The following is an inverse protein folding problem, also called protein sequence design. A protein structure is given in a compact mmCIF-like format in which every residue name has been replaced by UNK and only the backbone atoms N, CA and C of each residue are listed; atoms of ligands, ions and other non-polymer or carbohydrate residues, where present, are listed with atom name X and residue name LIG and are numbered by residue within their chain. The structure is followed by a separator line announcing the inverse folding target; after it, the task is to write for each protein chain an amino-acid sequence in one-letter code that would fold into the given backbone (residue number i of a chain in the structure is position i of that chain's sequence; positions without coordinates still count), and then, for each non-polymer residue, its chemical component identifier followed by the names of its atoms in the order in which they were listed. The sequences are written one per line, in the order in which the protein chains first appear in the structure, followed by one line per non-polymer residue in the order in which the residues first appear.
data_IF_411015842427
#
_entry.id   IF_411015842427
#
_cell.length_a   1.000
_cell.length_b   1.000
_cell.length_c   1.000
_cell.angle_alpha   90.00
_cell.angle_beta   90.00
_cell.angle_gamma   90.00
#
_symmetry.space_group_name_H-M   'P 1'
#
loop_
_entity.id
_entity.type
_entity.pdbx_description
1 polymer ?
#
# COMPACT_ATOMS: atom_id res chain seq x y z
N UNK A 1 -96.55 -20.73 -7.41
CA UNK A 1 -95.85 -19.18 -7.73
C UNK A 1 -94.66 -20.00 -8.17
N UNK A 2 -94.02 -20.01 -9.06
CA UNK A 2 -93.40 -19.19 -10.13
C UNK A 2 -91.95 -18.37 -8.91
N UNK A 3 -90.74 -18.21 -9.39
CA UNK A 3 -90.49 -18.35 -11.41
C UNK A 3 -88.84 -19.13 -10.45
N UNK A 4 -88.18 -19.90 -11.16
CA UNK A 4 -87.66 -20.13 -12.51
C UNK A 4 -85.97 -19.17 -12.17
N UNK A 5 -84.87 -19.96 -11.73
CA UNK A 5 -83.45 -19.67 -13.03
C UNK A 5 -82.91 -18.53 -12.68
N UNK A 6 -81.04 -17.76 -12.90
CA UNK A 6 -80.17 -18.83 -13.52
C UNK A 6 -79.19 -19.21 -12.55
N UNK A 7 -78.31 -20.46 -12.88
CA UNK A 7 -76.94 -20.90 -12.66
C UNK A 7 -76.03 -20.28 -13.22
N UNK A 8 -74.76 -19.90 -12.38
CA UNK A 8 -73.34 -19.52 -12.94
C UNK A 8 -72.37 -19.67 -11.79
N UNK A 9 -71.02 -20.84 -11.97
CA UNK A 9 -69.61 -20.95 -11.52
C UNK A 9 -68.90 -20.14 -10.56
N UNK A 10 -68.67 -20.97 -9.13
CA UNK A 10 -67.46 -20.75 -9.35
C UNK A 10 -66.33 -19.58 -9.33
N UNK A 11 -66.21 -19.31 -7.85
CA UNK A 11 -64.87 -18.20 -7.52
C UNK A 11 -64.30 -18.32 -6.27
N UNK A 12 -63.78 -18.68 -5.57
CA UNK A 12 -63.44 -18.58 -4.01
C UNK A 12 -62.19 -18.04 -3.97
N UNK A 13 -62.84 -16.65 -3.68
CA UNK A 13 -60.84 -15.59 -3.45
C UNK A 13 -61.29 -15.23 -1.83
N UNK A 14 -60.28 -16.11 -1.76
CA UNK A 14 -60.02 -15.61 0.10
C UNK A 14 -59.18 -14.60 -0.09
N UNK A 15 -59.69 -13.07 0.59
CA UNK A 15 -58.57 -12.15 0.62
C UNK A 15 -58.13 -12.28 2.21
N UNK A 16 -56.86 -12.71 2.20
CA UNK A 16 -55.76 -12.87 3.49
C UNK A 16 -55.98 -11.73 4.59
N UNK A 17 -56.55 -12.17 5.54
CA UNK A 17 -55.78 -10.88 6.75
C UNK A 17 -54.89 -11.11 6.97
N UNK A 18 -53.95 -10.79 7.19
CA UNK A 18 -52.08 -10.11 7.42
C UNK A 18 -52.26 -11.32 8.58
N UNK A 19 -51.28 -12.17 8.39
CA UNK A 19 -50.72 -13.14 9.14
C UNK A 19 -49.16 -12.81 9.31
N UNK A 20 -48.97 -11.67 10.56
CA UNK A 20 -47.34 -11.78 10.87
C UNK A 20 -46.93 -12.76 11.08
N UNK A 21 -45.84 -13.46 10.66
CA UNK A 21 -45.18 -14.43 10.36
C UNK A 21 -44.39 -14.31 11.71
N UNK A 22 -44.62 -14.58 12.63
CA UNK A 22 -43.57 -14.76 13.98
C UNK A 22 -43.11 -16.01 14.00
N UNK A 23 -41.90 -15.57 13.29
CA UNK A 23 -40.60 -16.65 13.29
C UNK A 23 -40.00 -17.39 14.27
N UNK A 24 -40.60 -18.37 14.37
CA UNK A 24 -40.14 -19.53 16.00
C UNK A 24 -39.10 -19.32 15.27
N UNK A 25 -37.91 -18.94 16.70
CA UNK A 25 -36.60 -19.36 16.83
C UNK A 25 -36.78 -20.79 17.98
N UNK A 26 -36.48 -21.57 16.66
CA UNK A 26 -36.14 -22.82 16.91
C UNK A 26 -35.22 -23.15 18.22
N UNK A 27 -35.66 -23.44 18.95
CA UNK A 27 -34.29 -24.08 19.77
C UNK A 27 -32.87 -24.80 19.12
N UNK A 28 -32.21 -24.19 18.92
CA UNK A 28 -30.96 -25.24 18.40
C UNK A 28 -30.48 -26.11 19.59
N UNK A 29 -29.78 -27.05 18.91
CA UNK A 29 -28.71 -28.07 19.98
C UNK A 29 -27.29 -27.36 20.56
N UNK A 30 -27.41 -27.76 21.69
CA UNK A 30 -26.02 -26.89 22.12
C UNK A 30 -24.76 -28.03 21.89
N UNK A 31 -24.10 -28.25 20.89
CA UNK A 31 -23.04 -29.36 21.13
C UNK A 31 -22.05 -28.99 19.40
N UNK A 32 -21.56 -27.62 19.34
CA UNK A 32 -20.04 -27.64 19.14
C UNK A 32 -19.73 -25.94 19.30
N UNK A 33 -18.84 -25.85 19.54
CA UNK A 33 -17.96 -24.20 20.11
C UNK A 33 -16.83 -23.65 19.15
N UNK A 34 -18.38 -23.99 17.89
CA UNK A 34 -17.41 -23.03 17.02
C UNK A 34 -18.19 -21.41 16.60
N UNK A 35 -17.43 -20.20 17.02
CA UNK A 35 -17.79 -18.85 17.07
C UNK A 35 -19.31 -18.71 15.87
N UNK A 36 -20.43 -18.33 16.74
CA UNK A 36 -21.53 -18.71 15.89
C UNK A 36 -22.13 -17.17 15.79
N UNK A 37 -22.29 -17.21 14.24
CA UNK A 37 -21.97 -15.65 13.14
C UNK A 37 -23.37 -15.01 13.52
N UNK A 38 -23.55 -14.06 14.33
CA UNK A 38 -25.17 -13.42 14.86
C UNK A 38 -25.35 -12.68 13.29
N UNK A 39 -26.41 -12.28 13.03
CA UNK A 39 -26.85 -12.09 11.38
C UNK A 39 -27.05 -10.63 11.83
N UNK A 40 -26.21 -9.59 11.35
CA UNK A 40 -26.82 -8.07 11.10
C UNK A 40 -28.01 -7.38 10.44
N UNK A 41 -28.66 -8.10 9.58
CA UNK A 41 -29.45 -7.62 8.88
C UNK A 41 -28.54 -7.14 7.49
N UNK A 42 -29.45 -6.12 6.41
CA UNK A 42 -29.06 -5.86 5.19
C UNK A 42 -28.21 -5.03 5.43
N UNK A 43 -27.26 -4.72 5.05
CA UNK A 43 -26.14 -3.52 4.63
C UNK A 43 -25.99 -2.55 3.21
N UNK A 44 -25.91 -1.24 3.14
CA UNK A 44 -25.60 -0.76 1.76
C UNK A 44 -23.99 -0.99 1.78
N UNK A 45 -23.53 -1.53 0.40
CA UNK A 45 -22.24 -1.91 -0.34
C UNK A 45 -22.27 -0.94 -1.29
N UNK A 46 -20.94 -0.97 -1.58
CA UNK A 46 -20.63 -0.18 -3.05
C UNK A 46 -19.09 -0.44 -3.61
N UNK A 47 -18.97 -0.77 -5.00
CA UNK A 47 -17.42 -1.61 -5.44
C UNK A 47 -16.72 -0.34 -4.95
N UNK A 48 -16.86 0.72 -5.22
CA UNK A 48 -15.83 2.12 -4.82
C UNK A 48 -15.53 2.49 -2.91
N UNK A 49 -16.55 1.83 -2.27
CA UNK A 49 -16.51 2.04 -0.90
C UNK A 49 -16.78 0.84 -0.35
N UNK A 50 -16.35 -0.68 0.00
CA UNK A 50 -17.24 -1.28 0.30
C UNK A 50 -17.03 -1.27 1.71
N UNK A 51 -18.17 -1.95 2.29
CA UNK A 51 -18.57 -2.43 3.68
C UNK A 51 -17.41 -3.12 4.08
N UNK A 52 -17.17 -3.96 3.37
CA UNK A 52 -15.79 -4.99 4.10
C UNK A 52 -14.81 -5.04 2.83
N UNK A 53 -13.51 -5.16 3.27
CA UNK A 53 -12.58 -4.15 2.45
C UNK A 53 -11.76 -5.34 1.98
N UNK A 54 -12.03 -6.94 2.57
CA UNK A 54 -11.57 -8.04 1.80
C UNK A 54 -11.99 -8.70 1.66
N UNK A 55 -11.60 -9.55 0.39
CA UNK A 55 -12.94 -10.60 -0.74
C UNK A 55 -12.39 -11.68 -0.03
N UNK A 56 -13.65 -12.39 0.57
CA UNK A 56 -13.78 -13.70 1.27
C UNK A 56 -13.85 -15.24 0.38
N UNK A 57 -14.61 -14.75 -0.74
CA UNK A 57 -14.52 -15.86 -1.91
C UNK A 57 -15.77 -15.60 -2.97
N UNK A 58 -15.65 -15.62 -4.16
CA UNK A 58 -16.61 -15.78 -5.07
C UNK A 58 -16.76 -17.14 -6.56
N UNK A 59 -17.76 -17.15 -6.29
CA UNK A 59 -18.25 -18.69 -7.23
C UNK A 59 -20.01 -19.04 -7.13
N UNK A 60 -19.93 -20.43 -7.74
CA UNK A 60 -21.41 -21.00 -8.26
C UNK A 60 -21.69 -21.72 -6.99
N UNK A 61 -21.05 -21.81 -5.45
CA UNK A 61 -21.11 -22.87 -4.25
C UNK A 61 -21.40 -22.04 -3.31
N UNK A 62 -21.71 -20.41 -2.81
CA UNK A 62 -21.69 -19.63 -2.15
C UNK A 62 -22.63 -20.27 -1.11
N UNK A 63 -22.90 -20.27 0.36
CA UNK A 63 -23.66 -19.94 1.05
C UNK A 63 -22.98 -19.13 2.38
N UNK A 64 -24.10 -18.78 2.67
CA UNK A 64 -23.62 -17.93 3.99
C UNK A 64 -22.97 -18.45 5.31
N UNK A 65 -23.57 -20.01 5.54
CA UNK A 65 -21.98 -20.57 6.18
C UNK A 65 -20.69 -20.81 5.76
N UNK A 66 -20.65 -20.87 4.36
CA UNK A 66 -19.52 -21.18 4.13
C UNK A 66 -18.60 -19.66 4.09
N UNK A 67 -19.28 -18.63 3.79
CA UNK A 67 -18.50 -17.33 3.58
C UNK A 67 -18.30 -16.85 5.03
N UNK A 68 -19.12 -17.54 6.11
CA UNK A 68 -18.60 -16.94 7.39
C UNK A 68 -17.30 -17.72 8.07
N UNK A 69 -17.34 -19.02 7.50
CA UNK A 69 -16.08 -20.03 7.54
C UNK A 69 -15.06 -19.69 6.68
N UNK A 70 -15.05 -19.12 5.67
CA UNK A 70 -14.07 -18.86 5.08
C UNK A 70 -13.17 -17.04 5.48
N UNK A 71 -14.25 -16.69 6.18
CA UNK A 71 -14.21 -15.21 7.03
C UNK A 71 -13.42 -15.34 8.46
N UNK A 72 -13.46 -17.03 8.78
CA UNK A 72 -12.54 -17.21 10.21
C UNK A 72 -11.42 -16.34 10.35
N UNK A 73 -11.16 -15.85 11.19
CA UNK A 73 -10.50 -14.84 11.66
C UNK A 73 -10.39 -13.19 11.19
N UNK A 74 -11.58 -12.92 11.04
CA UNK A 74 -12.90 -11.27 10.86
C UNK A 74 -13.16 -11.48 11.70
N UNK A 75 -13.87 -10.34 12.05
CA UNK A 75 -15.43 -10.19 12.96
C UNK A 75 -16.68 -10.45 12.19
N UNK A 76 -16.47 -9.95 10.77
CA UNK A 76 -17.30 -9.88 9.74
C UNK A 76 -17.06 -10.38 8.37
N UNK A 77 -18.54 -11.10 8.14
CA UNK A 77 -18.60 -11.58 6.79
C UNK A 77 -20.04 -11.55 6.38
N UNK A 78 -19.28 -11.21 5.18
CA UNK A 78 -21.18 -10.93 4.45
C UNK A 78 -20.88 -11.06 2.62
N UNK A 79 -22.28 -11.42 2.08
CA UNK A 79 -22.32 -11.92 0.93
C UNK A 79 -23.36 -10.61 0.42
N UNK A 80 -22.39 -10.60 -0.95
CA UNK A 80 -23.14 -9.93 -2.37
C UNK A 80 -23.81 -10.52 -3.47
N UNK A 81 -24.75 -9.94 -3.92
CA UNK A 81 -24.72 -10.42 -5.39
C UNK A 81 -25.03 -11.98 -5.60
N UNK A 82 -25.30 -12.67 -4.72
CA UNK A 82 -25.74 -14.27 -4.77
C UNK A 82 -24.10 -15.04 -4.60
N UNK A 83 -23.20 -15.03 -5.15
CA UNK A 83 -21.94 -15.37 -5.42
C UNK A 83 -20.81 -14.54 -4.28
N UNK A 84 -20.59 -13.41 -4.39
CA UNK A 84 -19.80 -13.18 -3.56
C UNK A 84 -19.96 -13.19 -1.99
N UNK A 85 -18.43 -12.81 -1.19
CA UNK A 85 -18.11 -13.18 0.14
C UNK A 85 -17.19 -12.01 0.02
N UNK A 86 -17.51 -11.57 1.10
CA UNK A 86 -16.59 -10.02 2.16
C UNK A 86 -16.30 -10.52 3.19
N UNK A 87 -15.02 -10.40 3.85
CA UNK A 87 -14.88 -10.05 5.28
C UNK A 87 -13.84 -9.20 5.86
N UNK A 88 -14.28 -8.55 6.88
CA UNK A 88 -13.28 -7.52 7.33
C UNK A 88 -13.70 -7.40 8.94
N UNK A 89 -12.39 -6.81 10.06
CA UNK A 89 -12.46 -6.80 10.82
C UNK A 89 -13.21 -5.33 11.68
N UNK A 90 -13.80 -4.16 10.44
CA UNK A 90 -14.72 -3.53 10.57
C UNK A 90 -15.57 -3.10 9.65
N UNK A 91 -16.61 -2.30 9.93
CA UNK A 91 -17.34 -1.71 8.64
C UNK A 91 -16.85 -0.26 8.70
N UNK A 92 -17.04 -0.57 6.88
CA UNK A 92 -16.88 0.92 6.43
C UNK A 92 -18.15 2.36 6.98
N UNK A 93 -17.26 3.48 7.50
CA UNK A 93 -17.87 4.23 8.24
C UNK A 93 -19.02 5.21 7.09
N UNK A 94 -19.10 5.14 6.01
CA UNK A 94 -20.45 5.14 4.91
C UNK A 94 -20.96 4.49 4.70
N UNK A 95 -21.48 3.17 5.14
CA UNK A 95 -22.43 2.19 5.09
C UNK A 95 -23.09 2.49 6.05
N UNK A 96 -24.21 2.13 5.46
CA UNK A 96 -25.83 2.26 6.68
C UNK A 96 -26.52 0.86 6.27
N UNK A 97 -27.37 0.77 7.48
CA UNK A 97 -28.58 -0.55 7.57
C UNK A 97 -29.47 -0.38 6.28
N UNK A 98 -29.64 -1.24 5.64
CA UNK A 98 -30.96 -1.23 4.42
C UNK A 98 -32.37 -1.96 5.04
N UNK A 99 -33.51 -1.63 4.45
CA UNK A 99 -34.79 -2.97 4.60
C UNK A 99 -34.29 -4.06 3.71
N UNK A 100 -34.15 -5.39 4.48
CA UNK A 100 -34.39 -6.63 4.23
C UNK A 100 -34.46 -7.16 3.13
N UNK A 101 -35.30 -6.15 2.41
CA UNK A 101 -35.61 -6.01 0.47
C UNK A 101 -34.82 -6.42 -0.19
N UNK A 102 -33.52 -5.23 0.34
CA UNK A 102 -32.46 -5.20 -0.65
C UNK A 102 -31.76 -6.40 -1.10
N UNK A 103 -32.03 -7.07 0.12
CA UNK A 103 -30.99 -8.48 0.65
C UNK A 103 -31.96 -9.68 0.09
N UNK A 104 -32.23 -9.57 -1.44
CA UNK A 104 -33.32 -10.70 -1.58
C UNK A 104 -32.86 -11.68 -2.81
N UNK A 105 -31.26 -11.42 -3.36
CA UNK A 105 -30.64 -12.31 -4.27
C UNK A 105 -30.58 -13.88 -3.70
N UNK A 106 -30.96 -14.70 -3.92
CA UNK A 106 -30.51 -16.19 -3.70
C UNK A 106 -29.33 -16.42 -3.69
N UNK A 107 -28.78 -17.55 -2.37
CA UNK A 107 -27.38 -17.80 -2.52
C UNK A 107 -26.94 -18.70 -3.94
N UNK A 108 -25.63 -18.64 -4.62
CA UNK A 108 -25.59 -19.56 -5.89
C UNK A 108 -25.17 -21.00 -4.97
N UNK A 109 -24.76 -21.52 -3.69
CA UNK A 109 -24.58 -22.69 -3.11
C UNK A 109 -26.18 -23.35 -2.50
N UNK A 110 -27.16 -22.41 -2.69
CA UNK A 110 -28.31 -22.64 -1.50
C UNK A 110 -29.42 -21.84 -1.54
N UNK A 111 -30.20 -22.22 -2.78
CA UNK A 111 -31.49 -21.28 -2.88
C UNK A 111 -32.76 -21.09 -1.68
N UNK A 112 -32.59 -21.65 -0.30
CA UNK A 112 -33.25 -21.12 0.42
C UNK A 112 -32.95 -20.46 1.06
N UNK A 113 -32.12 -19.73 0.99
CA UNK A 113 -30.93 -18.40 1.97
C UNK A 113 -30.70 -17.46 0.85
N UNK A 114 -30.68 -16.19 1.16
CA UNK A 114 -30.41 -14.98 0.92
C UNK A 114 -29.14 -14.89 0.70
N UNK A 115 -28.11 -14.61 -0.22
CA UNK A 115 -26.91 -13.78 -0.10
C UNK A 115 -26.73 -12.65 -0.80
N UNK A 116 -26.97 -11.53 -0.15
CA UNK A 116 -27.52 -10.33 -0.23
C UNK A 116 -27.96 -9.67 -1.81
N UNK A 117 -27.84 -8.48 -2.33
CA UNK A 117 -28.25 -7.64 -3.38
C UNK A 117 -27.35 -7.01 -4.01
N UNK A 118 -27.70 -6.42 -5.52
CA UNK A 118 -27.07 -4.99 -6.10
C UNK A 118 -26.91 -4.12 -5.08
N UNK A 119 -25.65 -3.88 -4.80
CA UNK A 119 -24.94 -2.74 -4.05
C UNK A 119 -25.69 -3.73 -2.19
N UNK A 120 -25.89 -4.28 -2.07
CA UNK A 120 -26.97 -4.83 -0.43
C UNK A 120 -25.92 -5.94 -0.03
N UNK A 121 -25.07 -6.00 1.24
CA UNK A 121 -24.85 -7.32 1.75
C UNK A 121 -25.60 -7.72 3.12
N UNK A 122 -25.87 -8.81 2.64
CA UNK A 122 -26.50 -9.91 4.13
C UNK A 122 -24.91 -10.48 4.86
N UNK A 123 -24.90 -9.26 6.20
CA UNK A 123 -23.78 -8.85 7.17
C UNK A 123 -24.08 -9.74 7.94
N UNK A 124 -22.70 -10.35 8.98
CA UNK A 124 -22.72 -11.45 9.68
C UNK A 124 -21.64 -10.56 10.73
N UNK A 125 -21.56 -11.21 12.05
CA UNK A 125 -20.69 -10.55 13.24
C UNK A 125 -20.07 -11.74 13.75
N UNK A 126 -19.29 -12.25 13.79
CA UNK A 126 -18.82 -13.54 15.09
C UNK A 126 -18.84 -13.47 16.61
N UNK A 127 -19.26 -12.20 17.10
CA UNK A 127 -19.76 -12.01 18.28
C UNK A 127 -18.68 -11.56 19.18
N UNK A 128 -17.65 -11.08 18.66
CA UNK A 128 -16.48 -10.56 19.67
C UNK A 128 -15.88 -9.14 19.41
N UNK A 129 -15.39 -8.81 19.93
CA UNK A 129 -14.91 -7.34 20.01
C UNK A 129 -13.92 -7.42 18.47
N UNK A 130 -14.15 -6.06 18.22
CA UNK A 130 -13.30 -6.29 17.09
C UNK A 130 -11.79 -6.18 17.72
N UNK A 131 -10.72 -6.58 16.82
CA UNK A 131 -9.01 -6.85 17.13
C UNK A 131 -8.99 -4.72 17.87
N UNK A 132 -8.25 -4.82 18.58
CA UNK A 132 -7.82 -3.38 18.69
C UNK A 132 -7.23 -2.42 17.66
N UNK A 133 -8.08 -1.92 17.04
CA UNK A 133 -7.66 -1.45 15.49
C UNK A 133 -6.49 -0.68 15.48
N UNK A 134 -5.38 -1.00 15.08
CA UNK A 134 -4.02 -0.06 14.39
C UNK A 134 -5.22 1.34 14.68
N UNK A 135 -5.17 2.43 15.40
CA UNK A 135 -5.87 3.58 15.24
C UNK A 135 -5.80 4.38 14.02
N UNK A 136 -6.79 4.62 12.70
CA UNK A 136 -6.78 5.40 11.63
C UNK A 136 -5.68 6.34 12.05
N UNK A 137 -4.82 6.40 11.73
CA UNK A 137 -3.81 7.62 11.78
C UNK A 137 -3.36 8.14 10.15
N UNK A 138 -2.77 9.19 10.42
CA UNK A 138 -2.03 10.11 9.31
C UNK A 138 -0.85 8.73 9.45
N UNK A 139 -0.55 8.55 8.27
CA UNK A 139 0.88 8.35 7.73
C UNK A 139 1.88 8.78 8.10
N UNK A 140 3.01 8.69 8.68
CA UNK A 140 3.75 9.82 8.78
C UNK A 140 4.64 10.27 7.95
N UNK A 141 4.74 9.20 6.50
CA UNK A 141 5.72 9.09 5.62
C UNK A 141 6.38 8.00 5.30
N UNK A 142 6.39 7.47 3.80
CA UNK A 142 7.17 6.04 3.93
C UNK A 142 8.07 6.75 2.15
N UNK A 143 9.20 5.77 2.37
CA UNK A 143 10.04 6.10 1.17
C UNK A 143 10.97 7.57 1.23
N UNK A 144 11.08 8.28 2.32
CA UNK A 144 11.65 9.57 2.20
C UNK A 144 10.36 10.53 2.15
N UNK A 145 9.21 10.67 1.81
CA UNK A 145 8.31 11.58 1.69
C UNK A 145 7.64 11.45 2.95
N UNK A 146 7.51 12.58 4.14
CA UNK A 146 6.88 13.08 4.96
C UNK A 146 5.64 13.75 4.81
N UNK A 147 4.70 13.52 5.54
CA UNK A 147 3.58 13.86 6.10
C UNK A 147 3.99 15.40 6.18
N UNK A 148 3.38 16.68 5.26
CA UNK A 148 3.01 18.21 5.49
C UNK A 148 1.72 18.50 6.37
N UNK A 149 0.56 17.62 6.28
CA UNK A 149 -0.43 17.08 6.98
C UNK A 149 -1.75 17.97 6.05
N UNK A 150 -2.71 18.15 6.61
CA UNK A 150 -4.19 18.40 5.62
C UNK A 150 -4.12 19.80 5.06
N UNK A 151 -4.70 19.78 3.89
CA UNK A 151 -4.83 21.02 3.08
C UNK A 151 -6.47 21.58 2.44
N UNK A 152 -6.52 22.56 2.48
CA UNK A 152 -7.66 22.83 1.25
C UNK A 152 -7.44 22.04 -0.28
N UNK A 153 -8.75 21.32 0.00
CA UNK A 153 -8.67 21.10 -2.20
C UNK A 153 -10.05 21.05 -2.61
N UNK A 154 -10.29 22.20 -3.60
CA UNK A 154 -11.35 22.26 -3.99
C UNK A 154 -11.90 21.88 -5.61
N UNK A 155 -12.43 21.25 -6.05
CA UNK A 155 -12.59 20.98 -7.48
C UNK A 155 -12.40 22.20 -8.54
N UNK A 156 -12.66 23.43 -8.08
CA UNK A 156 -11.99 24.55 -9.11
C UNK A 156 -10.94 25.38 -8.40
N UNK A 157 -9.75 24.90 -7.41
CA UNK A 157 -9.33 25.49 -7.02
C UNK A 157 -7.97 24.14 -6.26
N UNK A 158 -7.65 23.71 -6.92
CA UNK A 158 -6.60 21.98 -6.66
C UNK A 158 -5.11 22.25 -5.92
N UNK A 159 -4.84 22.38 -4.89
CA UNK A 159 -3.81 22.37 -4.03
C UNK A 159 -2.45 21.60 -5.32
N UNK A 160 -2.75 20.70 -5.37
CA UNK A 160 -2.09 19.61 -6.28
C UNK A 160 -2.49 19.90 -8.02
N UNK A 161 -1.80 20.08 -9.27
CA UNK A 161 -2.74 20.65 -10.07
C UNK A 161 -2.88 18.62 -10.96
N UNK A 162 -1.68 18.22 -10.75
CA UNK A 162 -1.69 17.04 -11.51
C UNK A 162 -2.11 15.38 -10.33
N UNK A 163 -3.77 15.50 -11.09
CA UNK A 163 -4.54 13.84 -10.55
C UNK A 163 -4.10 13.36 -11.67
N UNK A 164 -3.51 11.57 -10.99
CA UNK A 164 -2.18 10.75 -11.56
C UNK A 164 -3.61 9.29 -11.44
N UNK A 165 -3.70 8.32 -12.07
CA UNK A 165 -3.84 6.84 -12.00
C UNK A 165 -2.80 6.54 -11.14
N UNK A 166 -2.85 5.54 -10.41
CA UNK A 166 -2.30 4.78 -9.81
C UNK A 166 -2.66 3.37 -10.29
N UNK A 167 -1.04 2.22 -10.36
CA UNK A 167 -0.81 0.96 -11.03
C UNK A 167 -1.98 0.43 -10.84
N UNK A 168 -2.95 0.58 -9.35
CA UNK A 168 -3.45 -0.79 -9.15
C UNK A 168 -5.50 -0.09 -8.74
N UNK A 169 -5.01 0.87 -9.61
CA UNK A 169 -6.49 1.79 -9.68
C UNK A 169 -6.81 2.31 -8.52
N UNK A 170 -7.88 3.36 -8.27
CA UNK A 170 -7.97 3.65 -7.28
C UNK A 170 -8.41 2.90 -6.25
N UNK A 171 -9.53 1.82 -6.20
CA UNK A 171 -9.67 0.99 -5.12
C UNK A 171 -8.67 0.11 -4.47
N UNK A 172 -7.36 0.21 -5.09
CA UNK A 172 -5.98 -0.30 -3.83
C UNK A 172 -5.51 0.46 -4.07
N UNK A 173 -5.71 2.37 -3.79
CA UNK A 173 -4.86 3.20 -3.13
C UNK A 173 -4.04 3.22 -1.58
N UNK A 174 -3.11 3.74 -1.75
CA UNK A 174 -2.84 3.57 -0.15
C UNK A 174 -1.73 4.96 -0.44
N UNK A 175 -1.44 5.75 0.72
CA UNK A 175 -0.28 6.43 0.49
C UNK A 175 1.05 6.13 0.32
N UNK A 176 1.62 4.62 0.42
CA UNK A 176 2.19 4.27 -0.40
C UNK A 176 2.57 4.11 -2.03
N UNK A 177 0.94 3.69 -2.41
CA UNK A 177 1.41 3.61 -4.23
C UNK A 177 0.86 5.19 -4.43
N UNK A 178 0.77 6.15 -3.76
CA UNK A 178 0.73 7.46 -4.23
C UNK A 178 1.29 7.93 -4.51
N UNK A 179 2.55 8.15 -3.25
CA UNK A 179 3.72 8.36 -3.02
C UNK A 179 4.99 8.04 -4.17
N UNK A 180 4.53 6.69 -4.51
CA UNK A 180 5.52 5.94 -5.87
C UNK A 180 4.99 6.51 -6.89
N UNK A 181 4.32 6.51 -6.91
CA UNK A 181 3.41 7.27 -8.48
C UNK A 181 3.82 8.61 -9.01
N UNK A 182 4.00 9.21 -7.87
CA UNK A 182 4.39 10.98 -8.03
C UNK A 182 5.68 10.85 -7.98
N UNK A 183 6.35 9.99 -6.92
CA UNK A 183 8.30 10.09 -7.13
C UNK A 183 8.39 9.24 -9.15
N UNK A 184 7.57 8.24 -8.78
CA UNK A 184 8.43 7.84 -10.37
C UNK A 184 7.86 8.64 -11.43
N UNK A 185 7.10 9.58 -10.80
CA UNK A 185 6.49 10.26 -11.97
C UNK A 185 7.53 11.45 -12.11
N UNK A 186 8.40 11.63 -11.08
CA UNK A 186 9.53 12.84 -11.35
C UNK A 186 9.15 14.14 -10.06
N UNK A 187 7.85 13.95 -9.33
CA UNK A 187 7.26 14.78 -8.42
C UNK A 187 7.88 14.77 -7.07
N UNK A 188 8.06 16.23 -6.26
CA UNK A 188 8.63 16.30 -5.44
C UNK A 188 7.58 16.08 -4.09
N UNK A 189 5.85 16.59 -4.51
CA UNK A 189 4.91 16.67 -3.74
C UNK A 189 3.88 15.67 -4.40
N UNK A 190 3.27 14.67 -3.22
CA UNK A 190 2.09 13.41 -3.26
C UNK A 190 1.27 14.39 -2.70
N UNK A 191 -0.20 13.73 -3.21
CA UNK A 191 -1.23 13.97 -2.05
C UNK A 191 -2.52 13.28 -2.22
N UNK A 192 -2.75 12.73 -1.55
CA UNK A 192 -3.96 11.41 -1.34
C UNK A 192 -5.68 12.42 -1.05
N UNK A 193 -6.41 12.25 -2.09
CA UNK A 193 -7.73 12.40 -1.29
C UNK A 193 -9.20 11.75 -1.59
N UNK A 194 -9.93 11.85 -1.37
CA UNK A 194 -11.23 11.21 -1.32
C UNK A 194 -11.08 9.40 -1.56
N UNK A 195 -10.30 9.21 0.08
CA UNK A 195 -10.05 7.73 -0.44
C UNK A 195 -9.38 6.90 -1.39
N UNK A 196 -9.16 7.06 -2.75
CA UNK A 196 -9.02 6.85 -3.70
C UNK A 196 -8.42 7.67 -5.09
N UNK A 197 -8.03 9.08 -4.71
CA UNK A 197 -7.62 9.77 -5.57
C UNK A 197 -5.87 10.23 -5.17
N UNK A 198 -4.83 10.03 -6.04
CA UNK A 198 -3.62 10.41 -6.02
C UNK A 198 -3.64 11.78 -6.82
N UNK A 199 -2.55 12.63 -6.49
CA UNK A 199 -2.71 14.15 -6.98
C UNK A 199 -0.89 14.22 -6.54
N UNK A 200 -0.06 14.80 -7.72
CA UNK A 200 1.38 14.91 -7.92
C UNK A 200 1.64 16.19 -8.24
N UNK A 201 2.79 16.71 -7.73
CA UNK A 201 3.06 18.08 -8.24
C UNK A 201 4.91 18.55 -7.53
N UNK A 202 4.98 19.56 -8.24
CA UNK A 202 6.33 20.07 -7.28
C UNK A 202 6.00 21.83 -6.49
N UNK A 203 4.97 21.89 -6.70
CA UNK A 203 4.64 23.38 -5.61
C UNK A 203 3.12 23.08 -5.43
N UNK A 204 2.65 23.82 -4.52
CA UNK A 204 1.18 23.82 -4.15
C UNK A 204 0.33 25.17 -5.21
N UNK A 205 -0.74 25.24 -5.34
CA UNK A 205 -1.28 26.10 -6.01
C UNK A 205 -1.71 26.99 -4.98
N UNK A 206 -1.56 28.83 -5.74
CA UNK A 206 -2.06 29.67 -5.01
C UNK A 206 -3.53 29.80 -4.08
N UNK A 207 -3.83 29.65 -2.92
CA UNK A 207 -4.93 29.65 -2.58
C UNK A 207 -4.84 28.20 -1.81
N UNK A 208 -3.71 26.94 -1.97
CA UNK A 208 -3.58 26.06 -0.44
C UNK A 208 -3.41 26.63 0.36
N UNK A 209 -4.51 26.21 1.39
CA UNK A 209 -4.65 27.12 3.00
C UNK A 209 -4.03 25.14 3.79
N UNK A 210 -3.41 25.45 5.55
CA UNK A 210 -3.22 24.49 5.93
C UNK A 210 -5.22 24.06 6.46
N UNK A 211 -5.59 22.93 6.54
CA UNK A 211 -6.80 22.95 7.66
C UNK A 211 -6.34 21.89 8.74
N UNK A 212 -7.99 21.72 9.81
CA UNK A 212 -7.76 20.82 10.70
C UNK A 212 -7.39 19.12 10.33
N UNK A 213 -6.92 18.57 10.99
CA UNK A 213 -6.84 16.95 10.48
C UNK A 213 -8.35 16.11 10.60
N UNK A 214 -9.29 16.29 11.06
CA UNK A 214 -10.46 16.38 11.36
C UNK A 214 -11.05 16.60 9.60
N UNK A 215 -10.62 17.31 8.81
CA UNK A 215 -11.16 17.68 7.35
C UNK A 215 -10.54 16.44 6.58
N UNK A 216 -9.14 16.02 6.96
CA UNK A 216 -8.84 14.62 6.08
C UNK A 216 -9.41 13.65 7.07
N UNK A 217 -10.46 12.85 6.65
CA UNK A 217 -10.44 12.17 8.04
C UNK A 217 -11.20 10.58 7.11
N UNK A 218 -10.71 10.85 5.50
CA UNK A 218 -10.94 9.54 4.68
C UNK A 218 -10.28 8.41 4.79
N UNK A 219 -10.50 6.86 5.32
CA UNK A 219 -9.43 6.01 5.09
C UNK A 219 -9.12 5.59 3.72
N UNK A 220 -8.16 5.09 3.77
CA UNK A 220 -7.49 4.93 1.97
C UNK A 220 -8.18 3.78 1.23
N UNK A 221 -8.44 3.10 0.41
CA UNK A 221 -9.40 2.22 -0.57
C UNK A 221 -8.33 0.89 -0.06
N UNK A 222 -7.51 1.13 -0.31
CA UNK A 222 -6.01 -0.30 -0.47
C UNK A 222 -5.17 -0.41 0.97
N UNK A 223 -5.84 0.24 2.00
CA UNK A 223 -5.39 0.25 3.27
C UNK A 223 -6.44 1.38 4.45
N UNK A 224 -6.69 0.45 4.90
CA UNK A 224 -8.02 0.97 6.08
C UNK A 224 -7.25 1.61 7.41
N UNK A 225 -6.29 1.38 7.48
CA UNK A 225 -5.20 1.84 8.27
C UNK A 225 -4.89 3.19 9.00
N UNK A 226 -4.67 4.12 7.59
CA UNK A 226 -4.31 5.35 7.20
C UNK A 226 -5.57 6.19 6.24
N UNK A 227 -5.22 7.55 6.66
CA UNK A 227 -5.81 8.17 6.25
C UNK A 227 -5.58 8.73 4.55
N UNK A 228 -6.34 8.96 3.51
CA UNK A 228 -6.31 9.56 2.29
C UNK A 228 -7.63 10.72 1.96
N UNK A 229 -6.95 11.72 2.71
CA UNK A 229 -7.70 13.21 2.57
C UNK A 229 -9.43 12.84 2.94
N UNK A 230 -9.91 14.00 2.04
CA UNK A 230 -11.34 13.74 2.73
C UNK A 230 -11.86 14.30 1.58
N UNK A 231 -12.97 15.16 1.55
CA UNK A 231 -14.40 15.46 0.41
C UNK A 231 -13.93 16.67 -0.02
N UNK A 232 -13.08 17.73 0.45
CA UNK A 232 -12.26 18.70 0.19
C UNK A 232 -11.22 19.08 0.74
N UNK A 233 -10.58 18.67 1.20
CA UNK A 233 -9.11 18.42 1.77
C UNK A 233 -7.82 17.12 1.75
N UNK A 234 -6.87 17.42 0.99
CA UNK A 234 -5.94 16.58 0.82
C UNK A 234 -4.93 16.12 1.98
N UNK A 235 -4.61 14.86 2.01
CA UNK A 235 -2.84 15.15 2.72
C UNK A 235 -1.70 15.02 1.88
N UNK A 236 -1.59 15.81 2.31
CA UNK A 236 -0.35 16.26 1.26
C UNK A 236 1.30 15.81 1.94
N UNK A 237 1.84 15.16 1.02
CA UNK A 237 3.37 14.39 1.45
C UNK A 237 4.02 15.24 0.51
N UNK A 238 5.60 15.71 1.46
CA UNK A 238 6.76 16.04 0.90
C UNK A 238 7.89 15.04 0.75
N UNK A 239 8.40 15.30 -0.46
CA UNK A 239 9.47 14.44 -0.14
C UNK A 239 10.92 15.05 0.40
N UNK A 240 11.94 14.77 1.10
CA UNK A 240 12.08 15.74 2.27
C UNK A 240 13.94 15.66 1.68
N UNK A 241 14.29 16.89 1.14
CA UNK A 241 15.69 17.25 1.27
C UNK A 241 15.41 18.22 2.92
N UNK A 242 16.73 17.39 3.55
CA UNK A 242 17.60 18.58 4.30
C UNK A 242 18.52 19.43 4.19
N UNK A 243 19.02 20.28 4.46
CA UNK A 243 19.63 21.46 4.32
C UNK A 243 21.26 21.08 5.08
N UNK A 244 21.94 22.33 4.47
CA UNK A 244 23.74 22.14 4.68
C UNK A 244 23.95 22.58 5.99
N UNK A 245 24.73 21.59 6.78
CA UNK A 245 25.93 21.84 8.04
C UNK A 245 27.12 21.29 7.81
N UNK A 246 28.28 21.97 7.84
CA UNK A 246 30.00 21.76 7.84
C UNK A 246 30.41 20.64 8.25
N UNK A 247 31.68 20.43 8.08
CA UNK A 247 33.10 20.14 8.75
C UNK A 247 33.03 19.13 9.31
N UNK A 248 34.29 17.92 8.99
CA UNK A 248 35.35 17.73 8.96
C UNK A 248 36.28 16.42 10.34
N UNK A 249 36.71 15.65 9.52
CA UNK A 249 37.41 14.67 10.09
C UNK A 249 37.88 14.06 11.36
N UNK A 250 38.35 13.00 11.71
CA UNK A 250 39.59 12.15 10.73
C UNK A 250 39.05 10.92 12.50
N UNK A 251 39.06 9.55 11.93
CA UNK A 251 40.48 8.67 11.85
C UNK A 251 40.87 8.56 13.05
N UNK A 252 41.74 7.49 13.70
CA UNK A 252 41.95 6.12 13.42
C UNK A 252 42.27 5.32 14.42
N UNK A 253 42.26 4.03 14.41
CA UNK A 253 42.97 2.79 15.02
C UNK A 253 44.13 2.63 16.31
N UNK A 254 44.17 1.22 16.33
CA UNK A 254 44.85 -0.16 16.00
C UNK A 254 44.35 -0.66 16.71
N UNK A 255 44.36 -2.47 16.08
CA UNK A 255 45.16 -3.23 16.21
C UNK A 255 45.26 -4.23 18.08
N UNK A 256 45.07 -5.46 18.31
CA UNK A 256 45.60 -6.54 17.35
C UNK A 256 44.82 -8.34 17.80
N UNK A 257 45.18 -9.21 16.90
CA UNK A 257 44.76 -10.68 16.76
C UNK A 257 45.05 -11.77 17.34
N UNK A 258 45.09 -12.90 17.80
CA UNK A 258 43.21 -13.71 17.06
C UNK A 258 43.20 -14.81 17.70
N UNK A 259 42.02 -15.67 17.52
CA UNK A 259 41.67 -16.91 17.88
C UNK A 259 40.66 -17.33 16.69
N UNK A 260 40.90 -18.45 16.51
CA UNK A 260 39.77 -18.96 14.93
C UNK A 260 38.78 -19.86 15.40
N UNK A 261 37.80 -19.49 15.11
CA UNK A 261 36.10 -20.22 15.36
C UNK A 261 34.79 -20.12 13.99
N UNK A 262 34.68 -21.10 13.73
CA UNK A 262 33.13 -21.38 12.99
C UNK A 262 32.90 -20.11 11.62
N UNK A 263 32.87 -20.49 10.64
CA UNK A 263 31.90 -19.68 9.48
C UNK A 263 30.39 -19.44 9.20
N UNK A 264 30.47 -18.40 10.04
CA UNK A 264 29.41 -17.47 9.93
C UNK A 264 29.92 -17.42 8.92
N UNK A 265 29.28 -16.77 7.50
CA UNK A 265 29.35 -15.92 6.49
C UNK A 265 29.12 -14.82 6.39
N UNK A 266 30.27 -13.86 6.49
CA UNK A 266 30.23 -12.46 7.40
C UNK A 266 29.81 -11.89 6.13
N UNK A 267 28.62 -10.64 6.60
CA UNK A 267 28.07 -9.58 6.03
C UNK A 267 29.38 -8.68 4.91
N UNK A 268 28.98 -8.77 3.57
CA UNK A 268 30.10 -7.97 2.66
C UNK A 268 30.32 -6.25 3.49
N UNK A 269 31.18 -6.20 3.60
CA UNK A 269 31.61 -4.88 4.04
C UNK A 269 31.55 -3.66 3.28
N UNK A 270 31.39 -2.24 3.21
CA UNK A 270 31.23 -1.11 2.50
C UNK A 270 33.05 -0.80 2.04
N UNK A 271 33.60 -0.49 1.20
CA UNK A 271 35.06 -0.43 1.06
C UNK A 271 34.96 1.40 1.17
N UNK A 272 35.19 1.61 2.52
CA UNK A 272 35.22 3.08 2.81
C UNK A 272 36.32 4.08 2.43
N UNK A 273 37.25 3.68 2.08
CA UNK A 273 38.44 4.00 2.01
C UNK A 273 39.45 2.87 1.53
N UNK A 274 40.81 4.20 1.09
CA UNK A 274 41.93 2.87 0.22
C UNK A 274 41.60 2.59 -1.23
N UNK A 275 40.01 3.30 -1.60
CA UNK A 275 40.04 3.31 -3.10
C UNK A 275 41.05 4.52 -3.90
N UNK A 276 41.30 3.72 -5.48
CA UNK A 276 42.13 4.49 -6.10
C UNK A 276 41.57 6.02 -6.76
N UNK A 277 42.34 6.80 -6.88
CA UNK A 277 42.25 8.15 -7.33
C UNK A 277 41.20 9.20 -6.62
N UNK A 278 41.26 9.30 -5.27
CA UNK A 278 41.01 10.07 -4.65
C UNK A 278 39.34 9.90 -3.80
N UNK A 279 38.39 8.72 -4.98
CA UNK A 279 37.39 7.98 -4.58
C UNK A 279 37.55 8.03 -3.07
N UNK A 280 36.34 8.27 -2.57
CA UNK A 280 35.70 7.75 -0.89
C UNK A 280 34.58 7.48 -1.28
N UNK A 281 33.22 6.58 -0.33
CA UNK A 281 32.29 6.21 -0.48
C UNK A 281 31.85 7.13 0.43
N UNK A 282 30.47 7.17 -0.55
CA UNK A 282 29.28 8.56 -0.45
C UNK A 282 28.17 8.01 0.22
N UNK A 283 28.22 6.43 1.01
CA UNK A 283 26.84 5.99 1.17
C UNK A 283 25.92 4.90 0.27
N UNK A 284 25.00 4.80 0.91
CA UNK A 284 24.60 3.64 0.15
C UNK A 284 23.28 5.13 -1.02
N UNK A 285 23.01 5.08 -1.89
CA UNK A 285 21.85 5.54 -3.06
C UNK A 285 21.00 5.09 -2.88
N UNK A 286 19.17 5.42 -3.46
CA UNK A 286 18.30 5.09 -4.43
C UNK A 286 18.61 5.45 -5.66
N UNK A 287 18.78 3.79 -6.26
CA UNK A 287 19.06 3.97 -8.09
C UNK A 287 18.02 3.22 -8.72
N UNK A 288 16.98 3.92 -9.02
CA UNK A 288 15.89 3.02 -9.52
C UNK A 288 16.20 2.65 -11.00
N UNK A 289 16.00 1.41 -11.81
CA UNK A 289 15.85 1.26 -13.22
C UNK A 289 15.68 2.17 -14.42
N UNK A 290 14.39 3.06 -13.90
CA UNK A 290 14.12 3.86 -14.80
C UNK A 290 14.55 5.52 -14.36
N UNK A 291 15.33 5.53 -13.28
CA UNK A 291 15.82 6.46 -12.87
C UNK A 291 17.29 6.61 -12.03
N UNK A 292 17.72 6.32 -13.27
CA UNK A 292 19.61 5.75 -12.77
C UNK A 292 20.27 6.61 -12.30
N UNK A 293 20.22 7.18 -11.41
CA UNK A 293 21.31 8.33 -10.45
C UNK A 293 23.04 8.06 -11.33
N UNK A 294 23.41 7.85 -11.85
CA UNK A 294 24.50 7.57 -12.93
C UNK A 294 24.10 7.13 -13.76
N UNK A 295 24.93 8.09 -15.18
CA UNK A 295 24.12 8.00 -16.96
C UNK A 295 24.85 6.96 -17.67
N UNK A 296 26.10 5.91 -16.64
CA UNK A 296 26.57 5.50 -17.55
C UNK A 296 27.03 4.41 -17.10
N UNK A 297 26.19 3.12 -17.47
CA UNK A 297 26.89 1.80 -17.15
C UNK A 297 27.71 1.39 -18.04
N UNK A 298 28.68 0.79 -17.43
CA UNK A 298 30.13 0.20 -18.01
C UNK A 298 29.01 -1.43 -18.11
N UNK A 299 30.09 -2.11 -18.99
CA UNK A 299 29.79 -3.45 -19.23
C UNK A 299 29.81 -4.45 -17.67
N UNK A 300 28.87 -5.25 -17.51
CA UNK A 300 28.58 -6.20 -15.93
C UNK A 300 29.81 -7.03 -15.82
N UNK A 301 30.72 -6.75 -14.64
CA UNK A 301 32.05 -8.14 -14.54
C UNK A 301 31.76 -8.64 -13.83
N UNK A 302 32.44 -9.75 -14.21
CA UNK A 302 32.41 -11.00 -13.32
C UNK A 302 33.95 -10.97 -12.35
N UNK A 303 34.04 -9.84 -12.47
CA UNK A 303 35.75 -9.72 -10.79
C UNK A 303 35.27 -8.41 -10.63
N UNK A 304 34.19 -7.85 -10.55
CA UNK A 304 33.63 -6.36 -10.17
C UNK A 304 34.15 -6.64 -8.32
N UNK A 305 35.26 -5.31 -8.25
CA UNK A 305 35.26 -4.68 -7.29
C UNK A 305 34.93 -3.09 -7.01
N UNK A 306 34.82 -2.58 -5.51
CA UNK A 306 34.62 -0.95 -5.64
C UNK A 306 35.58 -0.12 -6.63
N UNK A 307 37.12 -1.16 -6.07
CA UNK A 307 38.68 -0.51 -6.67
C UNK A 307 38.43 -0.57 -8.53
N UNK A 308 37.86 -1.65 -8.60
CA UNK A 308 38.13 -1.58 -10.36
C UNK A 308 37.14 -0.56 -11.23
N UNK A 309 35.71 -0.28 -10.19
CA UNK A 309 34.73 0.50 -10.71
C UNK A 309 35.25 1.77 -10.77
N UNK A 310 36.18 2.29 -9.45
CA UNK A 310 36.38 3.39 -9.63
C UNK A 310 37.24 3.97 -10.63
N UNK A 311 38.11 2.87 -10.70
CA UNK A 311 39.37 3.21 -11.54
C UNK A 311 39.04 3.12 -12.96
N UNK A 312 37.98 2.18 -13.18
CA UNK A 312 37.35 2.30 -14.68
C UNK A 312 36.52 4.10 -14.88
N UNK A 313 36.00 4.38 -13.97
CA UNK A 313 35.29 5.72 -13.80
C UNK A 313 36.11 6.74 -14.05
N UNK A 314 37.25 6.72 -13.27
CA UNK A 314 38.10 7.79 -13.34
C UNK A 314 38.77 7.47 -14.63
N UNK A 315 39.17 6.83 -15.16
CA UNK A 315 40.32 6.38 -16.77
C UNK A 315 38.95 7.13 -17.81
N UNK A 316 37.83 7.19 -17.52
CA UNK A 316 36.94 7.64 -18.25
C UNK A 316 36.61 9.12 -17.94
N UNK A 317 37.33 9.65 -17.27
CA UNK A 317 37.22 11.16 -16.84
C UNK A 317 35.47 11.42 -16.03
N UNK A 318 35.23 11.02 -15.32
CA UNK A 318 33.95 10.61 -13.92
C UNK A 318 34.16 11.42 -12.88
N UNK A 319 33.82 11.90 -12.41
CA UNK A 319 34.13 12.05 -10.87
C UNK A 319 33.17 11.12 -9.85
N UNK A 320 31.93 10.50 -10.59
CA UNK A 320 31.30 9.29 -9.65
C UNK A 320 31.23 8.21 -10.24
N UNK A 321 31.56 7.33 -9.32
CA UNK A 321 31.25 5.76 -9.40
C UNK A 321 30.22 5.27 -8.74
N UNK A 322 29.93 3.97 -9.49
CA UNK A 322 28.50 3.40 -8.71
C UNK A 322 28.94 2.06 -8.64
N UNK A 323 28.85 1.18 -7.55
CA UNK A 323 28.28 -0.16 -7.79
C UNK A 323 26.98 -0.35 -7.20
N UNK A 324 26.27 -1.90 -8.47
CA UNK A 324 25.06 -2.43 -7.69
C UNK A 324 24.80 -3.85 -8.23
N UNK A 325 24.24 -4.29 -7.76
CA UNK A 325 23.77 -5.83 -7.72
C UNK A 325 24.97 -6.58 -8.16
N UNK A 326 25.76 -6.74 -7.48
CA UNK A 326 26.97 -7.75 -7.42
C UNK A 326 27.90 -7.31 -8.53
N UNK A 327 27.59 -7.17 -9.69
CA UNK A 327 28.31 -7.28 -10.93
C UNK A 327 28.24 -5.98 -11.41
N UNK A 328 27.64 -5.01 -11.19
CA UNK A 328 27.30 -3.87 -12.40
C UNK A 328 28.20 -2.29 -11.45
N UNK A 329 28.82 -1.52 -12.51
CA UNK A 329 29.64 -0.53 -12.25
C UNK A 329 29.03 0.43 -13.18
N UNK A 330 28.55 1.70 -12.83
CA UNK A 330 27.94 2.82 -13.30
C UNK A 330 28.48 3.82 -13.14
N UNK A 331 28.92 4.89 -14.02
CA UNK A 331 29.80 6.62 -14.03
C UNK A 331 29.03 7.36 -14.11
N UNK A 332 29.27 8.98 -13.57
CA UNK A 332 28.76 9.77 -13.79
C UNK A 332 29.68 11.21 -13.49
N UNK A 333 29.42 12.66 -14.22
CA UNK A 333 30.07 13.38 -13.73
C UNK A 333 28.99 14.15 -13.24
N UNK A 334 28.13 13.75 -12.56
CA UNK A 334 26.83 14.28 -11.50
C UNK A 334 25.99 13.28 -11.47
N UNK A 335 25.62 13.50 -10.24
CA UNK A 335 24.07 12.37 -10.11
C UNK A 335 23.37 12.98 -10.23
N UNK A 336 22.37 12.18 -11.32
CA UNK A 336 21.55 12.53 -12.26
C UNK A 336 19.68 11.98 -11.61
N UNK A 337 18.89 12.59 -11.62
CA UNK A 337 17.12 11.73 -11.85
C UNK A 337 17.16 11.78 -10.22
N UNK A 338 17.24 12.79 -9.35
CA UNK A 338 17.13 13.50 -8.78
C UNK A 338 17.77 12.12 -6.85
N UNK A 339 19.06 11.48 -7.46
CA UNK A 339 19.34 10.42 -6.79
C UNK A 339 19.93 11.24 -5.41
N UNK A 340 19.70 10.39 -4.36
CA UNK A 340 19.77 10.85 -2.70
C UNK A 340 20.08 9.85 -1.71
N UNK A 341 20.37 9.98 -0.90
CA UNK A 341 21.67 9.07 -0.20
C UNK A 341 20.51 8.37 0.27
N UNK A 342 20.38 6.87 0.26
CA UNK A 342 19.35 5.97 1.00
C UNK A 342 19.87 5.71 2.52
N UNK A 343 19.34 6.29 3.51
CA UNK A 343 19.49 6.17 5.04
C UNK A 343 18.35 5.28 5.90
N UNK A 344 17.75 4.58 5.34
CA UNK A 344 17.13 3.82 5.81
C UNK A 344 17.66 3.00 6.38
N UNK A 345 16.70 2.02 7.43
CA UNK A 345 17.99 0.68 8.16
C UNK A 345 17.64 -0.52 6.91
N UNK A 346 16.97 -0.53 5.94
CA UNK A 346 16.48 -1.27 5.24
C UNK A 346 17.65 -1.12 4.19
N UNK A 347 18.16 0.18 3.64
CA UNK A 347 18.84 0.38 2.59
C UNK A 347 19.86 0.10 3.20
N UNK A 348 20.74 0.75 4.54
CA UNK A 348 21.92 0.02 5.33
C UNK A 348 21.99 -1.54 5.31
N UNK A 349 20.84 -2.21 5.38
CA UNK A 349 21.15 -3.57 5.36
C UNK A 349 20.66 -4.30 4.17
N UNK A 350 21.27 -3.69 3.04
CA UNK A 350 20.72 -3.86 1.86
C UNK A 350 21.42 -3.50 0.58
N UNK A 351 22.14 -2.58 0.87
CA UNK A 351 23.39 -2.08 0.27
C UNK A 351 24.76 -2.56 0.17
N UNK A 352 24.82 -4.17 0.80
CA UNK A 352 26.20 -4.39 0.84
C UNK A 352 26.21 -5.88 0.44
N UNK A 353 25.12 -6.09 -1.10
CA UNK A 353 25.16 -7.50 -1.36
C UNK A 353 27.01 -7.83 -2.30
N UNK A 354 27.30 -8.88 -2.04
CA UNK A 354 28.59 -9.26 -2.34
C UNK A 354 29.13 -9.14 -3.56
N UNK A 355 30.54 -8.38 -3.49
CA UNK A 355 30.92 -8.14 -5.25
C UNK A 355 31.07 -9.50 -6.16
N UNK A 356 31.30 -9.74 -7.10
CA UNK A 356 32.00 -10.49 -7.69
C UNK A 356 33.09 -11.12 -7.86
N UNK A 357 34.15 -9.76 -7.64
CA UNK A 357 35.15 -9.95 -7.46
C UNK A 357 35.91 -9.66 -6.45
N UNK A 358 35.06 -9.85 -5.50
CA UNK A 358 35.60 -9.99 -3.27
C UNK A 358 34.03 -10.40 -3.18
N UNK A 359 33.97 -10.95 -2.18
CA UNK A 359 32.89 -11.27 -1.81
C UNK A 359 32.61 -10.89 -0.56
N UNK A 360 34.05 -10.59 -0.01
CA UNK A 360 33.87 -9.52 1.56
C UNK A 360 33.52 -8.12 1.27
N UNK A 361 33.43 -7.43 0.29
CA UNK A 361 33.06 -5.85 -0.43
C UNK A 361 32.08 -6.35 -0.73
N UNK A 362 31.27 -4.98 0.08
CA UNK A 362 29.75 -4.54 -0.96
C UNK A 362 29.55 -3.79 -1.82
N UNK A 363 28.49 -4.48 -2.79
CA UNK A 363 28.27 -3.90 -4.07
C UNK A 363 26.98 -3.73 -4.45
N UNK A 364 26.47 -2.84 -3.42
CA UNK A 364 24.57 -1.95 -3.85
C UNK A 364 23.66 -3.36 -3.33
N UNK A 365 23.11 -2.95 -3.95
CA UNK A 365 21.80 -3.97 -3.73
C UNK A 365 20.58 -3.58 -4.90
N UNK A 366 19.26 -4.38 -4.72
CA UNK A 366 18.03 -3.86 -5.52
C UNK A 366 17.88 -2.59 -5.04
N UNK A 367 18.06 -1.81 -6.36
CA UNK A 367 17.65 -0.66 -6.52
C UNK A 367 18.23 0.65 -5.55
N UNK A 368 19.43 0.13 -4.72
CA UNK A 368 20.76 0.30 -4.22
C UNK A 368 22.05 0.33 -4.44
N UNK A 369 22.49 1.88 -4.83
CA UNK A 369 23.61 1.80 -5.24
C UNK A 369 24.57 2.46 -4.23
N UNK A 370 25.74 1.73 -3.88
CA UNK A 370 26.88 1.87 -3.35
C UNK A 370 28.05 2.87 -4.01
N UNK A 371 27.17 4.26 -3.86
CA UNK A 371 28.01 5.13 -4.42
C UNK A 371 29.65 5.70 -4.40
N UNK A 372 30.38 6.64 -4.73
CA UNK A 372 32.13 7.37 -4.78
C UNK A 372 31.90 8.01 -5.51
N UNK A 373 33.06 9.07 -4.67
CA UNK A 373 33.31 10.38 -5.43
C UNK A 373 34.61 10.71 -4.88
N UNK A 374 35.06 11.55 -6.49
CA UNK A 374 36.49 11.70 -6.15
C UNK A 374 36.65 13.22 -6.44
N UNK A 375 37.11 14.08 -5.61
CA UNK A 375 37.40 15.11 -6.10
C UNK A 375 39.06 15.96 -7.19
N UNK A 376 39.52 14.53 -7.61
CA UNK A 376 40.54 14.65 -7.92
C UNK A 376 40.16 15.30 -9.63
N UNK A 377 41.37 16.05 -10.01
CA UNK A 377 41.15 16.76 -11.08
C UNK A 377 40.88 15.37 -12.25
N UNK A 378 40.27 15.29 -13.08
CA UNK A 378 40.43 14.12 -14.30
C UNK A 378 41.86 14.53 -14.92
N UNK A 379 42.84 14.56 -15.16
CA UNK A 379 43.59 14.88 -16.17
C UNK A 379 42.69 14.30 -17.21
N UNK A 380 42.80 15.44 -18.04
CA UNK A 380 42.21 15.89 -19.48
C UNK A 380 43.67 14.95 -20.39
#
# INVERSE_FOLDING_TARGET
MLAHFVLSLLGSSLLAQGAVLNHKQQPRDTTDAAAQWAPQGCWSDNRHNRTLAALGDAGTNVTNVKCQSRCAGYRYAGTEYSGECYCGDYLNSITSPLSDLACYMTCTGDDTETCGGPNALSLYWDGQAAPASTPISVNAGVDGWTSQGCYTDQVGSRTLSNGVATPRGASSLTVQLCVDTCGSAGYTLAGVEYSGECYCGNSTSTGAVAEDQSACNMPCYGNGSEYCGGANAINLYSFAIAPPANTSTSASSATATPTATQSTSATPTMVTSGLPDGYTYQGCWADLTNGRILSVQQPDSATLTPASCVSTCYTAGYSYAGVEWSKQCFCGKAIVNGGYQAVSSYALQNCHVACTGDTTQGCGGSRLMALYYSNATTSS
#
